data_IF_814752601469
#
_entry.id   IF_814752601469
#
_cell.length_a   1.000
_cell.length_b   1.000
_cell.length_c   1.000
_cell.angle_alpha   90.00
_cell.angle_beta   90.00
_cell.angle_gamma   90.00
#
_symmetry.space_group_name_H-M   'P 1'
#
loop_
_entity.id
_entity.type
_entity.pdbx_description
1 polymer ?
#
# COMPACT_ATOMS: atom_id res chain seq x y z
N UNK A 1 26.51 -14.07 -4.14
CA UNK A 1 25.26 -13.39 -4.18
C UNK A 1 24.74 -12.50 -5.41
N UNK A 2 23.96 -13.63 -5.56
CA UNK A 2 23.59 -12.23 -7.08
C UNK A 2 21.99 -11.17 -6.36
N UNK A 3 22.32 -9.97 -6.71
CA UNK A 3 21.45 -9.07 -6.12
C UNK A 3 20.79 -8.01 -7.47
N UNK A 4 19.67 -8.32 -7.56
CA UNK A 4 19.19 -7.96 -9.03
C UNK A 4 17.91 -6.88 -9.18
N UNK A 5 18.43 -5.49 -9.03
CA UNK A 5 17.88 -4.20 -8.43
C UNK A 5 16.50 -4.37 -9.25
N UNK A 6 15.61 -4.20 -8.64
CA UNK A 6 13.86 -3.98 -8.49
C UNK A 6 13.83 -2.75 -9.39
N UNK A 7 13.64 -2.12 -10.91
CA UNK A 7 13.30 -1.29 -11.59
C UNK A 7 12.07 -0.74 -11.92
N UNK A 8 11.53 0.26 -11.81
CA UNK A 8 10.36 0.70 -11.19
C UNK A 8 10.55 1.96 -12.46
N UNK A 9 9.86 2.38 -13.86
CA UNK A 9 10.09 3.18 -14.47
C UNK A 9 9.13 4.20 -14.29
N UNK A 10 9.70 5.70 -13.61
CA UNK A 10 8.90 6.70 -13.17
C UNK A 10 9.75 7.53 -14.08
N UNK A 11 8.71 8.98 -14.39
CA UNK A 11 9.54 10.12 -14.30
C UNK A 11 9.86 10.93 -13.28
N UNK A 12 10.91 11.64 -13.74
CA UNK A 12 11.80 13.02 -12.82
C UNK A 12 10.34 13.61 -12.23
N UNK A 13 10.61 14.23 -11.34
CA UNK A 13 9.38 14.53 -10.27
C UNK A 13 9.12 14.12 -9.16
N UNK A 14 7.85 14.53 -8.18
CA UNK A 14 7.56 14.36 -6.86
C UNK A 14 7.30 12.90 -7.02
N UNK A 15 7.44 12.01 -6.27
CA UNK A 15 7.09 10.62 -6.04
C UNK A 15 6.74 10.35 -4.51
N UNK A 16 5.32 10.19 -4.73
CA UNK A 16 4.69 9.40 -3.93
C UNK A 16 4.09 7.89 -3.89
N UNK A 17 4.35 7.60 -2.42
CA UNK A 17 4.05 5.78 -2.42
C UNK A 17 2.33 6.36 -1.81
N UNK A 18 1.20 6.05 -2.66
CA UNK A 18 0.16 5.94 -2.11
C UNK A 18 -0.70 4.03 -2.37
N UNK A 19 -1.14 3.93 -0.70
CA UNK A 19 -1.20 2.54 -0.66
C UNK A 19 -3.19 2.63 0.09
N UNK A 20 -3.60 1.80 -0.34
CA UNK A 20 -4.60 1.38 -0.48
C UNK A 20 -4.90 -0.17 0.13
N UNK A 21 -6.10 -0.23 1.42
CA UNK A 21 -6.63 -1.40 1.86
C UNK A 21 -8.00 -1.53 1.50
N UNK A 22 -8.38 -2.63 1.45
CA UNK A 22 -9.66 -2.86 1.19
C UNK A 22 -9.93 -4.62 1.80
N UNK A 23 -11.37 -4.80 2.70
CA UNK A 23 -11.52 -6.36 2.56
C UNK A 23 -13.26 -6.25 1.97
N UNK A 24 -13.30 -7.99 2.18
CA UNK A 24 -14.53 -8.18 1.54
C UNK A 24 -14.48 -9.57 3.11
N UNK A 25 -16.04 -10.25 2.93
CA UNK A 25 -15.94 -11.38 3.40
C UNK A 25 -14.96 -12.50 3.32
N UNK A 26 -14.27 -12.34 1.87
CA UNK A 26 -13.48 -13.84 1.48
C UNK A 26 -12.13 -13.79 1.73
N UNK A 27 -11.37 -12.11 1.61
CA UNK A 27 -10.23 -11.63 1.69
C UNK A 27 -10.09 -10.40 2.15
N UNK A 28 -8.83 -9.99 2.39
CA UNK A 28 -8.39 -9.01 2.59
C UNK A 28 -7.31 -8.60 2.13
N UNK A 29 -7.04 -7.52 1.90
CA UNK A 29 -5.75 -7.05 0.72
C UNK A 29 -5.29 -5.41 1.00
N UNK A 30 -3.76 -5.46 0.46
CA UNK A 30 -3.76 -4.08 0.68
C UNK A 30 -2.65 -3.80 -0.75
N UNK A 31 -2.48 -2.63 -1.58
CA UNK A 31 -1.64 -2.36 -2.39
C UNK A 31 -0.85 -1.11 -2.43
N UNK A 32 0.22 -0.99 -2.86
CA UNK A 32 1.49 -0.11 -2.89
C UNK A 32 1.34 0.67 -4.58
N UNK A 33 1.17 1.48 -4.54
CA UNK A 33 1.15 2.39 -5.94
C UNK A 33 2.49 3.58 -5.72
N UNK A 34 3.50 3.47 -6.81
CA UNK A 34 4.50 4.97 -7.01
C UNK A 34 3.66 5.40 -8.02
N UNK A 35 3.87 6.88 -7.25
CA UNK A 35 3.39 7.89 -8.67
C UNK A 35 4.49 8.76 -8.69
N UNK A 36 4.33 9.31 -9.65
CA UNK A 36 5.85 9.93 -10.26
C UNK A 36 4.72 11.34 -10.91
N UNK A 37 4.69 12.50 -10.46
CA UNK A 37 4.39 13.56 -10.93
C UNK A 37 5.53 14.90 -11.25
N UNK A 38 6.09 15.36 -12.36
CA UNK A 38 6.44 15.91 -13.14
C UNK A 38 6.12 17.53 -13.61
N UNK A 39 4.53 17.99 -12.60
CA UNK A 39 3.98 18.80 -13.55
C UNK A 39 2.93 18.95 -14.50
N UNK A 40 3.52 18.17 -15.44
CA UNK A 40 2.35 17.96 -16.48
C UNK A 40 1.95 16.49 -16.72
N UNK A 41 3.06 15.55 -16.58
CA UNK A 41 2.31 13.93 -16.91
C UNK A 41 2.38 13.37 -15.44
N UNK A 42 1.41 12.74 -15.43
CA UNK A 42 1.29 11.68 -14.10
C UNK A 42 1.72 10.27 -13.90
N UNK A 43 2.23 9.48 -13.77
CA UNK A 43 2.60 8.15 -14.24
C UNK A 43 2.48 7.16 -12.66
N UNK A 44 1.62 6.53 -12.94
CA UNK A 44 1.01 5.39 -11.88
C UNK A 44 1.73 3.93 -12.11
N UNK A 45 2.27 3.42 -10.78
CA UNK A 45 2.44 2.05 -11.57
C UNK A 45 2.51 1.47 -9.89
N UNK A 46 2.17 0.08 -10.34
CA UNK A 46 1.79 -1.01 -9.10
C UNK A 46 2.98 -1.17 -8.65
N UNK A 47 3.41 -0.83 -7.10
CA UNK A 47 4.97 -1.39 -6.73
C UNK A 47 4.93 -3.26 -5.82
N UNK A 48 3.69 -2.85 -5.29
CA UNK A 48 3.18 -4.55 -4.60
C UNK A 48 2.09 -4.27 -4.41
N UNK A 49 1.79 -5.52 -4.22
CA UNK A 49 0.76 -5.93 -3.80
C UNK A 49 0.48 -7.36 -2.71
N UNK A 50 -0.65 -7.71 -1.74
CA UNK A 50 -0.74 -8.83 -1.14
C UNK A 50 -2.32 -8.67 -0.55
N UNK A 51 -2.96 -9.89 -0.86
CA UNK A 51 -4.09 -10.23 -0.44
C UNK A 51 -3.68 -11.47 0.66
N UNK A 52 -4.94 -11.80 0.98
CA UNK A 52 -5.06 -12.98 2.58
C UNK A 52 -6.51 -13.66 2.24
N UNK A 53 -6.68 -14.16 2.24
CA UNK A 53 -8.52 -15.04 2.53
C UNK A 53 -8.62 -15.05 3.81
N UNK A 54 -9.73 -14.26 4.26
CA UNK A 54 -10.86 -14.50 5.28
C UNK A 54 -10.29 -15.47 6.04
N UNK A 55 -10.23 -15.64 7.55
CA UNK A 55 -9.80 -16.81 8.15
C UNK A 55 -11.39 -17.52 8.34
N UNK A 56 -10.81 -19.17 8.53
CA UNK A 56 -12.42 -20.17 8.62
C UNK A 56 -13.72 -19.37 9.35
N UNK A 57 -12.72 -18.87 10.78
CA UNK A 57 -13.50 -18.30 11.78
C UNK A 57 -14.10 -17.26 11.54
N UNK A 58 -15.41 -17.44 11.09
CA UNK A 58 -16.26 -15.56 10.87
C UNK A 58 -15.53 -14.25 11.55
N UNK A 59 -15.23 -13.85 10.53
CA UNK A 59 -14.93 -12.10 11.51
C UNK A 59 -15.70 -11.45 11.54
N UNK A 60 -16.31 -10.01 11.57
CA UNK A 60 -16.68 -8.96 11.50
C UNK A 60 -16.00 -8.53 10.91
N UNK A 61 -16.83 -7.65 9.65
CA UNK A 61 -16.06 -6.77 8.65
C UNK A 61 -15.32 -5.63 8.76
N UNK A 62 -15.40 -5.18 9.80
CA UNK A 62 -14.66 -4.04 10.64
C UNK A 62 -13.27 -4.17 10.80
N UNK A 63 -13.32 -6.13 11.53
CA UNK A 63 -12.02 -6.07 11.74
C UNK A 63 -11.11 -6.95 10.43
N UNK A 64 -12.13 -7.45 9.67
CA UNK A 64 -11.31 -7.59 8.41
C UNK A 64 -10.55 -6.89 7.68
N UNK A 65 -11.10 -5.08 7.47
CA UNK A 65 -10.82 -3.74 7.27
C UNK A 65 -9.77 -3.52 8.00
N UNK A 66 -10.09 -3.75 9.52
CA UNK A 66 -8.83 -3.14 10.25
C UNK A 66 -7.24 -4.20 9.94
N UNK A 67 -7.85 -5.29 9.70
CA UNK A 67 -6.55 -6.96 9.26
C UNK A 67 -5.88 -6.28 7.89
N UNK A 68 -6.97 -5.44 6.62
CA UNK A 68 -6.48 -4.69 5.47
C UNK A 68 -5.76 -3.95 5.78
N UNK A 69 -5.94 -2.62 6.86
CA UNK A 69 -5.08 -1.56 7.46
C UNK A 69 -3.80 -1.90 7.98
N UNK A 70 -3.51 -2.92 8.98
CA UNK A 70 -2.53 -3.50 9.30
C UNK A 70 -1.66 -4.02 7.95
N UNK A 71 -2.04 -4.73 7.43
CA UNK A 71 -1.33 -5.46 5.87
C UNK A 71 -0.97 -4.14 5.52
N UNK A 72 -1.27 -2.92 4.81
CA UNK A 72 -0.84 -2.26 4.65
C UNK A 72 0.19 -1.44 4.75
N UNK A 73 -0.05 -1.49 6.33
CA UNK A 73 1.14 -0.51 6.75
C UNK A 73 2.55 -1.34 7.14
N UNK A 74 2.35 -2.57 7.17
CA UNK A 74 3.62 -3.63 6.95
C UNK A 74 4.02 -3.71 5.82
N UNK A 75 3.13 -3.35 5.33
CA UNK A 75 3.95 -3.61 3.47
C UNK A 75 4.45 -2.32 2.84
N UNK A 76 4.51 -0.93 3.50
CA UNK A 76 4.85 0.64 3.49
C UNK A 76 6.03 0.43 4.01
N UNK A 77 6.11 -0.03 5.63
CA UNK A 77 7.57 -0.09 6.36
C UNK A 77 8.14 -1.35 5.46
N UNK A 78 7.76 -2.51 4.82
CA UNK A 78 8.56 -3.00 3.98
C UNK A 78 9.28 -2.55 2.93
N UNK A 79 8.52 -1.57 2.26
CA UNK A 79 8.80 -0.71 0.97
C UNK A 79 9.93 0.06 1.04
N UNK A 80 9.32 1.32 2.09
CA UNK A 80 10.25 2.00 2.65
C UNK A 80 11.78 1.43 2.98
N UNK A 81 11.67 -0.18 3.59
CA UNK A 81 12.94 -0.43 3.63
C UNK A 81 13.64 -0.96 2.29
N UNK A 82 13.18 -1.50 1.47
CA UNK A 82 13.49 -2.08 0.53
C UNK A 82 14.22 -0.90 -0.41
N UNK A 83 13.58 0.17 -0.94
CA UNK A 83 14.45 1.15 -1.45
C UNK A 83 15.09 2.38 -0.49
N UNK A 84 16.30 2.20 -0.13
CA UNK A 84 17.09 2.93 0.55
C UNK A 84 17.56 4.38 -0.18
N UNK A 85 17.71 3.93 -1.36
CA UNK A 85 18.12 5.11 -2.45
C UNK A 85 16.71 6.41 -2.71
N UNK A 86 15.81 5.95 -2.56
CA UNK A 86 14.09 6.22 -3.35
C UNK A 86 14.00 6.96 -1.92
N UNK A 87 13.83 8.33 -1.76
CA UNK A 87 12.99 8.89 -0.38
C UNK A 87 11.65 9.36 -1.36
N UNK A 88 10.16 8.79 -1.24
CA UNK A 88 9.47 9.51 -1.60
C UNK A 88 8.72 10.95 -1.22
N UNK A 89 8.92 11.43 -1.63
CA UNK A 89 8.40 13.08 -1.09
C UNK A 89 7.05 12.82 -0.31
N UNK A 90 6.05 11.93 -0.11
CA UNK A 90 4.70 11.38 0.15
C UNK A 90 4.57 9.51 0.38
N UNK A 91 4.60 9.81 1.75
CA UNK A 91 4.05 8.30 1.91
C UNK A 91 2.03 8.83 2.25
N UNK A 92 1.06 7.76 1.87
CA UNK A 92 -0.22 8.44 1.96
C UNK A 92 -0.67 6.70 2.27
N UNK A 93 -1.79 6.72 2.94
CA UNK A 93 -2.30 4.88 3.51
C UNK A 93 -4.37 5.46 3.16
N UNK A 94 -4.73 4.73 2.89
CA UNK A 94 -6.14 4.84 2.40
C UNK A 94 -6.92 3.77 3.00
N UNK A 95 -7.86 3.86 3.40
CA UNK A 95 -9.32 2.89 3.71
C UNK A 95 -10.42 3.72 3.67
N UNK A 96 -11.42 2.77 3.05
CA UNK A 96 -12.49 3.33 2.89
C UNK A 96 -14.18 3.28 3.89
N UNK A 97 -13.22 2.16 5.37
CA UNK A 97 -13.93 2.04 6.36
C UNK A 97 -13.76 3.32 7.16
N UNK A 98 -14.52 3.75 7.76
CA UNK A 98 -15.05 4.72 8.25
C UNK A 98 -15.01 4.61 9.67
N UNK A 99 -14.95 3.09 10.02
CA UNK A 99 -14.67 2.70 11.31
C UNK A 99 -13.44 1.94 11.97
N UNK A 100 -12.79 1.68 10.68
CA UNK A 100 -11.00 1.45 10.48
C UNK A 100 -10.43 2.92 11.20
N UNK A 101 -10.74 3.71 10.31
CA UNK A 101 -10.55 5.10 10.52
C UNK A 101 -10.26 5.70 11.67
N UNK A 102 -11.46 5.80 12.40
CA UNK A 102 -11.92 6.09 13.67
C UNK A 102 -10.91 5.30 14.62
N UNK A 103 -10.67 4.18 14.28
CA UNK A 103 -9.50 3.56 15.15
C UNK A 103 -8.56 3.84 15.36
N UNK A 104 -8.17 4.46 14.30
CA UNK A 104 -5.97 4.46 13.96
C UNK A 104 -5.68 5.73 13.52
N UNK A 105 -7.15 6.59 13.36
CA UNK A 105 -6.60 8.36 13.44
C UNK A 105 -7.22 9.02 14.48
#
# INVERSE_FOLDING_TARGET
DLRIPRWIPLHSGELWLVGFADASERAYAAVIYAVSWNGSDCVVRIVTSKARVAPVKAMTMPRLELCAAHLLGRLMSKISASFPRVHPERQLAFSDSTVVLSWIT
#
